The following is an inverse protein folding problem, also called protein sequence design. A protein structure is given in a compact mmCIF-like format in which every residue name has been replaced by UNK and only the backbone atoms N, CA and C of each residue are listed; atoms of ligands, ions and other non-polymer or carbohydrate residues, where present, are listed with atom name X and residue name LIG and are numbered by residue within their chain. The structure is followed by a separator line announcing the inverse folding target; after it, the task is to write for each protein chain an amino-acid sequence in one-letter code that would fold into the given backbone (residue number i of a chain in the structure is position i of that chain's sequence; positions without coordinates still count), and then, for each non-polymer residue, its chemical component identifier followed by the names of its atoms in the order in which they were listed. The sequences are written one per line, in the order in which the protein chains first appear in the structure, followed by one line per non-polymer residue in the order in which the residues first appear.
data_IF_633281951873
#
_entry.id   IF_633281951873
#
_cell.length_a   1.000
_cell.length_b   1.000
_cell.length_c   1.000
_cell.angle_alpha   90.00
_cell.angle_beta   90.00
_cell.angle_gamma   90.00
#
_symmetry.space_group_name_H-M   'P 1'
#
loop_
_entity.id
_entity.type
_entity.pdbx_description
1 polymer ?
#
# COMPACT_ATOMS: atom_id res chain seq x y z
N UNK A 1 -37.76 -47.34 30.30
CA UNK A 1 -38.44 -46.28 28.93
C UNK A 1 -37.55 -45.05 29.62
N UNK A 2 -36.32 -44.71 28.52
CA UNK A 2 -35.33 -43.67 28.38
C UNK A 2 -35.42 -43.22 27.34
N UNK A 3 -35.93 -41.74 27.46
CA UNK A 3 -35.99 -41.00 26.55
C UNK A 3 -34.67 -39.88 26.49
N UNK A 4 -34.06 -40.25 25.53
CA UNK A 4 -33.12 -39.37 24.68
C UNK A 4 -33.22 -38.03 24.07
N UNK A 5 -32.40 -37.29 25.01
CA UNK A 5 -32.90 -35.74 24.50
C UNK A 5 -32.00 -35.34 23.27
N UNK A 6 -32.67 -34.80 22.35
CA UNK A 6 -31.87 -34.40 20.85
C UNK A 6 -31.65 -32.95 21.25
N UNK A 7 -30.13 -32.78 21.48
CA UNK A 7 -29.47 -31.06 21.53
C UNK A 7 -29.39 -30.97 20.05
N UNK A 8 -30.05 -29.67 19.44
CA UNK A 8 -29.59 -29.14 18.26
C UNK A 8 -28.87 -28.22 18.31
N UNK A 9 -27.53 -28.65 17.89
CA UNK A 9 -26.54 -27.89 17.67
C UNK A 9 -26.61 -26.30 16.94
N UNK A 10 -26.70 -25.43 17.32
CA UNK A 10 -26.76 -23.92 16.49
C UNK A 10 -25.51 -23.71 15.64
N UNK A 11 -25.53 -24.29 14.78
CA UNK A 11 -24.52 -23.57 13.61
C UNK A 11 -24.19 -22.27 13.77
N UNK A 12 -23.30 -21.57 14.04
CA UNK A 12 -22.44 -20.28 14.38
C UNK A 12 -22.88 -19.66 13.18
N UNK A 13 -23.13 -18.85 12.41
CA UNK A 13 -22.67 -18.44 10.94
C UNK A 13 -22.43 -17.31 11.34
N UNK A 14 -20.52 -16.97 10.77
CA UNK A 14 -19.85 -16.37 10.73
C UNK A 14 -20.35 -15.19 9.49
N UNK A 15 -20.73 -13.96 10.47
CA UNK A 15 -20.91 -12.99 10.14
C UNK A 15 -19.92 -12.12 9.39
N UNK A 16 -19.52 -12.51 8.24
CA UNK A 16 -18.34 -11.66 7.32
C UNK A 16 -19.01 -10.38 7.61
N UNK A 17 -18.16 -9.40 8.24
CA UNK A 17 -18.63 -7.98 8.19
C UNK A 17 -18.09 -7.61 6.85
N UNK A 18 -18.61 -7.17 5.92
CA UNK A 18 -18.75 -6.38 4.58
C UNK A 18 -18.56 -4.74 5.30
N UNK A 19 -17.08 -3.91 5.07
CA UNK A 19 -16.88 -3.15 5.38
C UNK A 19 -17.82 -1.82 4.64
N UNK A 20 -18.71 -0.99 5.80
CA UNK A 20 -19.81 -0.44 5.37
C UNK A 20 -19.62 0.55 4.36
N UNK A 21 -19.62 0.50 3.18
CA UNK A 21 -19.58 1.78 2.13
C UNK A 21 -18.83 1.50 0.73
N UNK A 22 -18.13 0.21 0.78
CA UNK A 22 -17.17 0.21 -0.59
C UNK A 22 -18.38 -0.52 -1.39
N UNK A 23 -18.06 -0.35 -2.79
CA UNK A 23 -18.88 -0.53 -3.68
C UNK A 23 -18.67 -2.20 -4.33
N UNK A 24 -19.54 -2.90 -4.03
CA UNK A 24 -19.47 -4.41 -4.43
C UNK A 24 -19.92 -4.44 -5.74
N UNK A 25 -19.19 -5.12 -6.77
CA UNK A 25 -19.26 -5.59 -8.15
C UNK A 25 -20.29 -6.86 -7.64
N UNK A 26 -20.67 -7.51 -8.77
CA UNK A 26 -21.56 -8.68 -8.80
C UNK A 26 -20.75 -9.64 -8.70
N UNK A 27 -19.30 -10.06 -8.96
CA UNK A 27 -18.75 -11.03 -8.51
C UNK A 27 -18.02 -10.77 -7.27
N UNK A 28 -18.31 -10.17 -6.10
CA UNK A 28 -18.09 -9.96 -5.00
C UNK A 28 -17.08 -8.93 -4.50
N UNK A 29 -15.89 -8.49 -5.70
CA UNK A 29 -15.13 -8.01 -5.74
C UNK A 29 -15.61 -6.34 -4.98
N UNK A 30 -14.71 -5.87 -4.21
CA UNK A 30 -15.09 -4.48 -3.45
C UNK A 30 -14.18 -3.47 -4.04
N UNK A 31 -14.62 -2.42 -4.29
CA UNK A 31 -14.04 -1.01 -4.71
C UNK A 31 -14.20 0.26 -3.83
N UNK A 32 -13.16 1.12 -3.91
CA UNK A 32 -13.53 2.53 -3.25
C UNK A 32 -14.68 3.20 -3.93
N UNK A 33 -15.55 3.94 -3.57
CA UNK A 33 -17.05 4.59 -3.83
C UNK A 33 -16.63 6.19 -4.34
N UNK A 34 -15.10 6.46 -3.37
CA UNK A 34 -14.47 7.88 -3.88
C UNK A 34 -13.05 7.42 -4.41
N UNK A 35 -12.54 7.82 -4.99
CA UNK A 35 -10.81 7.57 -5.20
C UNK A 35 -10.06 8.10 -4.14
N UNK A 36 -8.96 7.14 -3.67
CA UNK A 36 -8.00 7.78 -3.05
C UNK A 36 -7.08 8.49 -3.92
N UNK A 37 -6.37 9.13 -3.48
CA UNK A 37 -5.24 10.41 -4.40
C UNK A 37 -3.70 10.17 -3.70
N UNK A 38 -2.82 10.05 -4.42
CA UNK A 38 -0.88 10.59 -4.22
C UNK A 38 -1.40 12.08 -4.07
N UNK A 39 -1.02 12.41 -2.79
CA UNK A 39 -0.89 13.68 -2.83
C UNK A 39 0.37 14.38 -2.23
N UNK A 40 1.39 12.86 -1.96
CA UNK A 40 3.11 13.90 -2.00
C UNK A 40 3.57 12.82 -2.12
N UNK A 41 5.34 12.98 -2.24
CA UNK A 41 6.15 12.32 -2.25
C UNK A 41 7.61 12.42 -2.11
N UNK A 42 8.59 12.09 -1.52
CA UNK A 42 9.84 12.50 -0.63
C UNK A 42 11.19 11.52 -1.08
N UNK A 43 12.38 11.52 -1.09
CA UNK A 43 13.33 11.20 -0.42
C UNK A 43 14.22 12.13 -0.01
N UNK A 44 14.58 11.74 0.98
CA UNK A 44 15.79 12.03 1.98
C UNK A 44 17.05 11.30 1.92
N UNK A 45 18.07 11.89 1.53
CA UNK A 45 19.54 11.05 1.94
C UNK A 45 19.52 11.02 0.22
N UNK A 46 19.31 11.70 -1.06
CA UNK A 46 19.03 10.78 -2.26
C UNK A 46 21.02 11.06 -3.15
N UNK A 47 21.67 10.51 -2.22
CA UNK A 47 23.24 9.99 -2.43
C UNK A 47 23.33 8.71 -3.45
N UNK A 48 24.18 8.69 -4.31
CA UNK A 48 23.97 7.34 -5.24
C UNK A 48 24.60 6.08 -3.71
N UNK A 49 24.03 4.75 -4.06
CA UNK A 49 24.51 3.92 -2.87
C UNK A 49 24.83 4.30 -1.62
N UNK A 50 23.70 5.32 -0.92
CA UNK A 50 23.39 5.08 0.27
C UNK A 50 21.51 5.16 0.38
N UNK A 51 21.88 4.93 1.47
CA UNK A 51 20.50 4.70 1.88
C UNK A 51 19.77 5.88 1.86
N UNK A 52 18.69 5.78 1.07
CA UNK A 52 17.52 6.69 1.12
C UNK A 52 16.12 5.91 2.15
N UNK A 53 15.56 7.31 2.64
CA UNK A 53 14.74 7.48 2.99
C UNK A 53 13.28 7.82 2.49
N UNK A 54 12.40 7.15 1.99
CA UNK A 54 11.49 7.06 1.14
C UNK A 54 9.95 7.52 1.74
N UNK A 55 9.23 8.42 1.26
CA UNK A 55 8.30 8.56 1.42
C UNK A 55 7.08 8.77 0.10
N UNK A 56 5.77 8.47 0.48
CA UNK A 56 4.87 8.69 -0.04
C UNK A 56 3.50 8.84 0.90
N UNK A 57 2.83 9.81 -0.17
CA UNK A 57 1.85 10.33 0.91
C UNK A 57 -0.07 10.23 -0.05
N UNK A 58 -0.61 9.76 0.35
CA UNK A 58 -2.18 9.28 0.03
C UNK A 58 -3.11 9.59 0.90
N UNK A 59 -4.13 10.67 0.11
CA UNK A 59 -5.22 10.62 0.93
C UNK A 59 -6.56 10.08 0.58
N UNK A 60 -6.93 9.73 1.67
CA UNK A 60 -8.59 9.17 1.62
C UNK A 60 -10.02 9.88 1.82
N UNK A 61 -10.38 10.14 0.91
CA UNK A 61 -11.50 11.07 0.58
C UNK A 61 -12.48 11.10 1.78
N UNK A 62 -12.91 11.90 1.92
CA UNK A 62 -13.56 12.13 3.35
C UNK A 62 -14.75 11.73 3.03
N UNK A 63 -15.26 12.11 1.21
CA UNK A 63 -16.31 11.62 1.08
C UNK A 63 -16.92 10.02 1.07
N UNK A 64 -15.50 9.61 1.18
CA UNK A 64 -15.34 8.10 0.85
C UNK A 64 -15.91 7.50 2.27
N UNK A 65 -17.35 6.02 1.55
CA UNK A 65 -17.92 5.26 2.80
C UNK A 65 -16.52 4.15 2.72
N UNK A 66 -15.79 3.95 2.19
CA UNK A 66 -14.64 3.26 1.97
C UNK A 66 -13.20 3.60 2.49
N UNK A 67 -12.96 2.61 3.79
CA UNK A 67 -11.72 2.28 3.98
C UNK A 67 -10.51 2.15 3.47
N UNK A 68 -9.50 2.78 3.26
CA UNK A 68 -8.22 2.10 2.88
C UNK A 68 -7.24 0.92 4.02
N UNK A 69 -7.45 -0.72 3.10
CA UNK A 69 -6.94 -2.01 3.69
C UNK A 69 -5.42 -2.18 2.83
N UNK A 70 -5.14 -1.66 1.89
CA UNK A 70 -3.94 -2.07 1.72
C UNK A 70 -3.16 -1.06 0.48
N UNK A 71 -2.11 -0.93 0.97
CA UNK A 71 -0.97 -0.17 -0.44
C UNK A 71 0.07 -0.83 -1.19
N UNK A 72 -0.02 -0.89 -2.68
CA UNK A 72 0.95 -1.71 -2.78
C UNK A 72 2.07 -0.32 -3.94
N UNK A 73 3.32 -0.48 -3.81
CA UNK A 73 4.38 0.43 -4.56
C UNK A 73 5.05 -0.12 -5.26
N UNK A 74 5.07 -0.65 -6.35
CA UNK A 74 5.97 -1.08 -7.24
C UNK A 74 6.89 -0.52 -6.83
N UNK A 75 8.41 -1.31 -6.42
CA UNK A 75 9.46 -1.09 -6.89
C UNK A 75 10.33 -1.66 -8.26
N UNK A 76 10.14 -0.75 -8.98
CA UNK A 76 11.09 -1.16 -10.57
C UNK A 76 12.45 -1.42 -10.12
N UNK A 77 12.35 -2.65 -10.11
CA UNK A 77 13.35 -3.42 -10.52
C UNK A 77 13.45 -5.24 -9.77
N UNK A 78 13.13 -5.83 -10.82
CA UNK A 78 12.71 -7.31 -10.64
C UNK A 78 14.35 -8.18 -10.96
N UNK A 79 14.86 -7.56 -10.74
CA UNK A 79 16.39 -8.85 -10.37
C UNK A 79 17.04 -8.30 -9.10
N UNK A 80 16.39 -7.28 -7.90
CA UNK A 80 17.08 -7.24 -6.82
C UNK A 80 16.36 -6.58 -5.73
N UNK A 81 15.74 -6.75 -5.06
CA UNK A 81 14.89 -6.42 -4.15
C UNK A 81 15.25 -5.06 -2.77
N UNK A 82 16.69 -5.42 -3.11
CA UNK A 82 17.54 -4.67 -1.90
C UNK A 82 18.36 -3.79 -2.88
N UNK A 83 18.25 -3.12 -3.84
CA UNK A 83 18.66 -2.17 -4.89
C UNK A 83 17.52 -2.10 -5.83
N UNK A 84 17.01 -0.82 -5.43
CA UNK A 84 15.96 -0.20 -6.37
C UNK A 84 16.38 0.43 -7.96
N UNK A 85 16.57 -0.31 -8.91
CA UNK A 85 16.81 -0.13 -10.22
C UNK A 85 16.04 0.44 -10.92
N UNK A 86 15.73 1.74 -10.65
CA UNK A 86 13.78 1.94 -11.56
C UNK A 86 14.45 2.54 -12.76
N UNK A 87 13.09 2.11 -13.91
CA UNK A 87 13.08 2.23 -15.55
C UNK A 87 13.48 3.54 -16.28
N UNK A 88 14.97 4.13 -16.58
CA UNK A 88 15.35 4.95 -16.91
C UNK A 88 14.37 5.41 -18.01
N UNK A 89 13.86 6.81 -18.10
CA UNK A 89 12.69 6.90 -18.57
C UNK A 89 12.77 6.59 -19.88
N UNK A 90 12.64 5.58 -20.71
CA UNK A 90 12.10 4.81 -22.39
C UNK A 90 11.84 3.47 -22.00
N UNK A 91 11.07 2.95 -22.82
CA UNK A 91 10.59 1.98 -23.47
C UNK A 91 10.33 0.19 -23.23
N UNK A 92 11.15 -0.14 -22.27
CA UNK A 92 10.98 -1.96 -21.97
C UNK A 92 10.82 -2.25 -20.64
N UNK A 93 9.61 -2.39 -20.22
CA UNK A 93 8.77 -2.92 -19.13
C UNK A 93 9.21 -4.53 -18.91
N UNK A 94 10.67 -4.87 -18.67
CA UNK A 94 10.94 -6.06 -18.36
C UNK A 94 10.50 -6.61 -16.84
N UNK A 95 9.58 -7.23 -16.75
CA UNK A 95 9.46 -8.05 -15.39
C UNK A 95 9.59 -9.03 -14.96
N UNK A 96 11.08 -9.32 -14.30
CA UNK A 96 11.30 -10.39 -13.28
C UNK A 96 10.24 -10.70 -12.21
N UNK A 97 10.45 -12.10 -12.35
CA UNK A 97 9.75 -12.24 -11.56
C UNK A 97 10.70 -12.82 -10.44
N UNK A 98 10.30 -12.45 -9.41
CA UNK A 98 11.14 -13.04 -8.02
C UNK A 98 9.98 -13.79 -7.38
N UNK A 99 9.99 -14.61 -6.26
CA UNK A 99 9.05 -15.27 -5.64
C UNK A 99 9.27 -15.53 -3.87
N UNK A 100 10.48 -14.60 -3.50
CA UNK A 100 10.53 -14.49 -2.20
C UNK A 100 9.93 -13.30 -1.45
N UNK A 101 9.32 -13.67 -0.23
CA UNK A 101 8.68 -12.58 0.65
C UNK A 101 9.68 -11.96 1.53
N UNK A 102 9.70 -10.93 2.01
CA UNK A 102 10.99 -10.48 2.71
C UNK A 102 9.87 -9.39 3.41
N UNK A 103 10.03 -9.49 5.08
CA UNK A 103 9.64 -7.90 6.10
C UNK A 103 10.77 -6.98 6.16
N UNK A 104 9.95 -6.18 5.55
CA UNK A 104 11.02 -4.29 5.06
C UNK A 104 10.47 -3.69 6.64
N UNK A 105 11.37 -2.69 6.80
CA UNK A 105 11.52 -1.91 8.14
C UNK A 105 10.56 -0.88 7.44
N UNK A 106 9.13 -0.61 7.57
CA UNK A 106 8.21 0.61 7.02
C UNK A 106 7.75 1.06 8.44
N UNK A 107 7.54 2.13 7.96
CA UNK A 107 6.83 3.35 9.14
C UNK A 107 5.78 3.93 8.75
N UNK A 108 4.58 3.60 8.75
CA UNK A 108 3.05 4.21 8.11
C UNK A 108 2.58 5.28 9.94
N UNK A 109 2.13 6.22 9.54
CA UNK A 109 1.54 7.39 9.82
C UNK A 109 0.57 7.95 9.31
N UNK A 110 -0.57 8.02 10.03
CA UNK A 110 -1.79 8.52 10.02
C UNK A 110 -2.25 10.02 10.10
N UNK A 111 -2.44 10.89 9.33
CA UNK A 111 -2.96 12.29 9.89
C UNK A 111 -4.31 12.21 9.37
N UNK A 112 -4.85 13.61 9.90
CA UNK A 112 -6.24 13.65 10.19
C UNK A 112 -6.93 14.79 8.95
N UNK A 113 -5.82 14.57 7.39
CA UNK A 113 -6.87 14.93 6.68
C UNK A 113 -6.10 16.68 6.22
N UNK A 114 -5.63 17.58 7.13
CA UNK A 114 -5.91 18.79 7.28
C UNK A 114 -4.37 19.83 7.14
N UNK A 115 -3.45 18.90 7.23
CA UNK A 115 -1.59 19.16 6.76
C UNK A 115 -0.85 17.67 6.63
N UNK A 116 0.40 18.39 7.04
CA UNK A 116 1.76 17.45 7.42
C UNK A 116 1.74 16.87 9.07
N UNK A 117 0.37 17.17 9.92
CA UNK A 117 0.64 16.18 11.27
C UNK A 117 0.16 15.10 11.09
N UNK A 118 0.89 14.01 11.78
CA UNK A 118 0.89 12.82 11.31
C UNK A 118 0.79 12.80 12.58
N UNK A 119 -0.43 11.61 13.30
CA UNK A 119 0.20 11.12 14.42
C UNK A 119 1.34 10.34 15.15
N UNK A 120 1.17 9.60 15.84
CA UNK A 120 1.78 8.02 15.98
C UNK A 120 1.93 6.76 15.00
N UNK A 121 3.27 5.99 14.94
CA UNK A 121 3.07 4.92 14.10
C UNK A 121 1.71 4.11 14.28
N UNK A 122 1.41 3.67 13.44
CA UNK A 122 -0.02 3.07 12.98
C UNK A 122 0.53 1.46 12.58
N UNK A 123 -0.37 0.43 13.01
CA UNK A 123 0.31 -1.18 13.13
C UNK A 123 0.04 -1.75 11.50
N UNK A 124 0.93 -1.92 11.11
CA UNK A 124 0.77 -2.48 9.34
C UNK A 124 1.63 -2.94 9.47
N UNK A 125 1.47 -4.00 8.33
CA UNK A 125 2.77 -5.47 7.96
C UNK A 125 3.45 -5.03 6.42
N UNK A 126 4.13 -4.72 6.60
CA UNK A 126 5.09 -4.33 5.17
C UNK A 126 6.01 -5.79 4.91
N UNK A 127 5.03 -6.22 3.52
CA UNK A 127 6.45 -7.31 2.89
C UNK A 127 6.51 -6.88 1.28
N UNK A 128 7.47 -7.02 1.16
CA UNK A 128 8.15 -7.19 -0.35
C UNK A 128 7.76 -8.25 -0.70
N UNK A 129 7.02 -8.08 -2.21
CA UNK A 129 6.32 -9.09 -2.71
C UNK A 129 6.74 -9.42 -4.72
N UNK A 130 7.66 -10.24 -4.73
CA UNK A 130 8.14 -9.87 -6.03
C UNK A 130 9.15 -8.74 -6.33
N UNK A 131 8.77 -7.17 -6.82
CA UNK A 131 9.26 -6.40 -7.30
C UNK A 131 8.32 -5.20 -6.61
N UNK A 132 7.24 -5.57 -5.59
CA UNK A 132 6.39 -4.69 -5.18
C UNK A 132 6.47 -4.52 -3.47
N UNK A 133 6.28 -3.22 -2.82
CA UNK A 133 6.06 -3.07 -1.65
C UNK A 133 4.85 -3.24 -1.15
N UNK A 134 4.06 -4.21 -0.41
CA UNK A 134 2.66 -4.20 0.04
C UNK A 134 3.02 -3.98 1.18
N UNK A 135 1.93 -3.03 1.66
CA UNK A 135 1.55 -2.45 2.87
C UNK A 135 -0.04 -2.86 3.13
N UNK A 136 0.12 -4.09 3.92
CA UNK A 136 -1.13 -3.97 4.44
C UNK A 136 -1.28 -3.61 6.10
N UNK A 137 -2.61 -2.58 6.34
CA UNK A 137 -2.85 -2.07 7.61
C UNK A 137 -3.65 -3.08 8.51
N UNK A 138 -3.28 -3.18 9.63
CA UNK A 138 -3.93 -3.92 10.64
C UNK A 138 -5.56 -4.03 11.18
N UNK A 139 -5.41 -2.36 11.34
CA UNK A 139 -6.99 -1.59 11.02
C UNK A 139 -7.16 -0.73 9.94
N UNK A 140 -8.22 -1.01 9.13
CA UNK A 140 -8.16 -0.26 8.23
C UNK A 140 -8.15 1.38 8.25
N UNK A 141 -7.78 2.19 7.28
CA UNK A 141 -7.59 3.04 7.66
C UNK A 141 -8.49 4.10 6.98
N UNK A 142 -9.35 5.01 7.94
CA UNK A 142 -10.68 5.76 8.11
C UNK A 142 -10.50 6.90 6.57
N UNK A 143 -12.15 7.28 6.01
CA UNK A 143 -12.25 7.92 5.23
C UNK A 143 -11.26 9.59 5.89
N UNK A 144 -11.35 10.29 4.63
CA UNK A 144 -10.68 11.63 5.44
C UNK A 144 -9.38 11.76 6.28
N UNK A 145 -8.77 10.51 5.77
CA UNK A 145 -7.41 10.64 6.52
C UNK A 145 -5.93 10.85 5.33
N UNK A 146 -4.96 11.56 5.71
CA UNK A 146 -4.19 10.85 4.82
C UNK A 146 -2.51 10.17 5.75
N UNK A 147 -2.39 8.71 4.72
CA UNK A 147 -1.63 8.18 5.44
C UNK A 147 -0.01 8.56 4.34
N UNK A 148 1.33 8.63 5.45
CA UNK A 148 2.51 8.74 5.22
C UNK A 148 2.77 6.96 5.32
N UNK A 149 3.87 6.70 3.94
CA UNK A 149 3.93 5.11 4.20
C UNK A 149 5.82 5.83 3.54
N UNK A 150 6.44 5.78 4.50
CA UNK A 150 7.91 5.90 5.26
C UNK A 150 8.96 4.30 4.96
N UNK A 151 9.57 4.20 3.95
CA UNK A 151 10.15 3.05 3.54
C UNK A 151 11.87 3.33 3.72
N UNK A 152 12.66 2.58 4.41
CA UNK A 152 14.27 2.32 3.69
C UNK A 152 14.69 1.87 2.64
N UNK A 153 15.52 1.89 1.64
CA UNK A 153 16.20 1.40 0.88
C UNK A 153 17.40 2.15 0.65
N UNK A 154 18.09 1.01 -0.29
CA UNK A 154 19.41 1.48 -0.82
C UNK A 154 19.41 2.31 -2.02
N UNK A 155 19.94 3.68 -2.82
CA UNK A 155 19.70 4.42 -4.22
C UNK A 155 20.22 3.80 -4.81
N UNK A 156 19.91 3.50 -6.02
CA UNK A 156 20.67 2.85 -7.06
C UNK A 156 22.05 4.02 -7.33
N UNK A 157 22.83 3.31 -7.93
CA UNK A 157 24.23 4.31 -8.92
C UNK A 157 24.28 4.88 -9.78
N UNK A 158 22.60 5.10 -10.27
CA UNK A 158 22.11 5.57 -11.50
C UNK A 158 21.51 7.34 -10.94
N UNK A 159 22.23 7.97 -11.43
CA UNK A 159 21.45 9.80 -11.34
C UNK A 159 20.12 9.89 -12.61
N UNK A 160 18.76 9.56 -11.79
CA UNK A 160 17.59 9.50 -12.53
C UNK A 160 16.66 9.97 -12.08
N UNK A 161 15.12 10.20 -12.53
CA UNK A 161 14.06 10.43 -11.99
C UNK A 161 13.69 8.85 -11.90
N UNK A 162 12.87 8.57 -10.76
CA UNK A 162 12.56 7.07 -10.83
C UNK A 162 11.00 7.01 -10.90
N UNK A 163 10.72 6.31 -11.33
CA UNK A 163 9.16 5.96 -11.10
C UNK A 163 8.45 5.00 -10.33
N UNK A 164 7.48 4.42 -9.39
CA UNK A 164 6.91 3.87 -8.70
C UNK A 164 5.74 4.09 -8.77
N UNK A 165 4.94 3.05 -9.13
CA UNK A 165 3.39 2.85 -9.56
C UNK A 165 2.65 2.63 -7.79
N UNK A 166 2.02 3.53 -7.89
CA UNK A 166 1.34 3.77 -6.63
C UNK A 166 -0.42 2.98 -6.83
N UNK A 167 -0.40 2.33 -6.27
CA UNK A 167 -1.77 1.54 -6.10
C UNK A 167 -2.36 1.42 -4.63
N UNK A 168 -3.49 1.77 -4.54
CA UNK A 168 -4.43 1.75 -3.49
C UNK A 168 -5.40 0.49 -3.68
N UNK A 169 -5.72 -0.19 -2.44
CA UNK A 169 -6.79 -1.04 -2.10
C UNK A 169 -7.88 -0.59 -0.92
N UNK A 170 -9.35 -1.06 -1.44
CA UNK A 170 -10.31 -0.71 0.27
C UNK A 170 -10.08 -1.78 0.94
N UNK A 171 -10.29 -1.84 2.07
CA UNK A 171 -10.41 -3.13 2.65
C UNK A 171 -11.50 -3.97 2.78
N UNK A 172 -11.89 -4.96 2.87
CA UNK A 172 -12.38 -6.11 2.57
C UNK A 172 -11.66 -7.39 1.61
N UNK A 173 -12.67 -8.74 1.53
CA UNK A 173 -12.05 -10.30 1.18
C UNK A 173 -11.75 -10.07 -0.38
N UNK A 174 -12.21 -9.35 -1.33
CA UNK A 174 -12.04 -9.32 -2.37
C UNK A 174 -11.62 -8.20 -3.19
N UNK A 175 -10.73 -7.08 -2.49
CA UNK A 175 -10.70 -6.10 -3.04
C UNK A 175 -9.57 -5.48 -4.25
N UNK A 176 -10.85 -4.55 -5.00
CA UNK A 176 -10.40 -4.09 -6.67
C UNK A 176 -9.37 -2.87 -6.24
N UNK A 177 -7.82 -3.15 -7.05
CA UNK A 177 -7.18 -2.19 -6.96
C UNK A 177 -7.73 -0.94 -7.78
N UNK A 178 -6.71 0.45 -6.93
CA UNK A 178 -7.12 1.28 -7.84
C UNK A 178 -5.59 1.91 -8.21
N UNK A 179 -5.26 2.33 -9.11
CA UNK A 179 -4.31 2.66 -9.38
C UNK A 179 -4.12 4.27 -8.67
N UNK A 180 -3.29 4.59 -8.05
CA UNK A 180 -3.36 6.13 -7.58
C UNK A 180 -2.26 7.46 -8.70
N UNK A 181 -1.67 6.52 -9.59
CA UNK A 181 -0.51 7.45 -10.75
C UNK A 181 0.96 7.00 -9.86
N UNK A 182 2.09 7.36 -10.32
CA UNK A 182 3.47 7.60 -10.36
C UNK A 182 3.96 7.73 -9.38
N UNK A 183 4.80 7.67 -8.17
CA UNK A 183 5.56 8.54 -7.39
C UNK A 183 6.86 8.69 -8.02
N UNK A 184 7.11 9.85 -7.74
CA UNK A 184 8.34 10.34 -9.01
C UNK A 184 9.88 10.95 -7.74
N UNK A 185 10.19 10.26 -7.69
CA UNK A 185 11.79 10.38 -6.88
C UNK A 185 12.98 10.67 -7.44
N UNK A 186 13.66 11.72 -7.52
CA UNK A 186 15.11 12.10 -7.92
C UNK A 186 15.64 11.66 -6.84
N UNK A 187 17.05 10.44 -7.80
CA UNK A 187 18.66 10.03 -6.72
C UNK A 187 19.67 10.88 -7.62
N UNK A 188 20.38 11.66 -6.98
CA UNK A 188 21.34 11.95 -7.38
C UNK A 188 21.08 13.80 -6.95
N UNK A 189 21.92 14.44 -7.81
CA UNK A 189 22.45 16.11 -7.44
C UNK A 189 21.30 16.93 -8.67
N UNK A 190 19.59 17.08 -8.48
CA UNK A 190 19.39 18.10 -9.24
C UNK A 190 18.74 18.94 -8.29
N UNK A 191 19.64 19.83 -8.50
CA UNK A 191 19.57 21.43 -8.16
C UNK A 191 19.20 21.75 -6.60
#
# INVERSE_FOLDING_TARGET
MMYRALVPAAALGVLVAVPAGAIQFADGETAFDHIPRLVGQDLVDRGFNTRGTYNVRIQVPQQSNTALGRVVIGLANPLNCDVIAPVPGSGDVSVAQMTSSRTMPVRVRVGDGTGLRYGDAVSSVARIEGSQLAVTFDEPVAPGSTVNIEWMASNPDVEATYLFDVVAYPAGDAPRGQFLGFARLNVGTNF
#
